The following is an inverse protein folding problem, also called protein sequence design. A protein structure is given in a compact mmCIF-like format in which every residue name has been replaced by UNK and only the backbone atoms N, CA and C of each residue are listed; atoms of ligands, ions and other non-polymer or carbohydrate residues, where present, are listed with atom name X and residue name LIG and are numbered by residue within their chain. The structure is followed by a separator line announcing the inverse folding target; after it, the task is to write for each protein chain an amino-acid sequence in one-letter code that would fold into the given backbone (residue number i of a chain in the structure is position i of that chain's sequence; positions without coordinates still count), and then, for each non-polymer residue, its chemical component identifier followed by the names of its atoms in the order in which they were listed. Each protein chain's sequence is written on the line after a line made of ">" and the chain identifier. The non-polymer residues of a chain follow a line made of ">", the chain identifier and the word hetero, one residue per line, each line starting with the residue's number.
data_IF_615536374381
#
_entry.id   IF_615536374381
#
_cell.length_a   1.000
_cell.length_b   1.000
_cell.length_c   1.000
_cell.angle_alpha   90.00
_cell.angle_beta   90.00
_cell.angle_gamma   90.00
#
_symmetry.space_group_name_H-M   'P 1'
#
loop_
_entity.id
_entity.type
_entity.pdbx_description
1 polymer ?
#
# COMPACT_ATOMS: atom_id res chain seq x y z
N UNK A 1 -0.79 -17.45 -14.11
CA UNK A 1 -0.99 -17.22 -12.27
C UNK A 1 0.03 -18.75 -11.48
N UNK A 2 1.32 -18.32 -11.37
CA UNK A 2 2.22 -19.41 -11.02
C UNK A 2 2.57 -19.93 -9.50
N UNK A 3 2.30 -18.87 -8.24
CA UNK A 3 2.14 -19.09 -7.34
C UNK A 3 1.64 -18.13 -6.57
N UNK A 4 0.31 -18.44 -5.75
CA UNK A 4 -0.13 -17.76 -4.57
C UNK A 4 0.73 -17.83 -3.19
N UNK A 5 0.75 -16.94 -2.44
CA UNK A 5 1.41 -16.96 -1.35
C UNK A 5 0.74 -16.18 -0.40
N UNK A 6 0.47 -17.30 0.98
CA UNK A 6 -0.70 -16.63 2.75
C UNK A 6 0.42 -15.99 3.22
N UNK A 7 0.48 -14.93 3.33
CA UNK A 7 1.28 -14.46 4.54
C UNK A 7 0.63 -14.18 5.56
N UNK A 8 1.25 -14.33 6.77
CA UNK A 8 0.28 -13.99 8.25
C UNK A 8 1.18 -12.71 8.74
N UNK A 9 0.01 -11.81 8.94
CA UNK A 9 0.89 -10.54 9.57
C UNK A 9 1.02 -11.12 11.08
N UNK A 10 2.11 -10.67 11.40
CA UNK A 10 2.66 -10.83 12.89
C UNK A 10 1.76 -10.02 14.21
N UNK A 11 1.13 -9.11 13.38
CA UNK A 11 0.56 -7.72 14.41
C UNK A 11 -1.48 -8.11 14.30
N UNK A 12 -1.67 -8.86 15.18
CA UNK A 12 -3.42 -8.95 15.31
C UNK A 12 -3.98 -8.55 16.24
N UNK A 13 -4.31 -7.00 16.39
CA UNK A 13 -4.86 -6.14 17.30
C UNK A 13 -6.06 -6.77 17.65
N UNK A 14 -7.32 -7.76 17.17
CA UNK A 14 -8.33 -8.87 17.92
C UNK A 14 -7.89 -10.07 17.63
N UNK A 15 -7.73 -11.30 18.47
CA UNK A 15 -8.20 -12.51 18.45
C UNK A 15 -9.58 -12.79 18.25
N UNK A 16 -10.14 -12.74 16.70
CA UNK A 16 -11.68 -13.19 16.81
C UNK A 16 -11.64 -14.81 16.80
N UNK A 17 -10.66 -15.84 17.60
CA UNK A 17 -11.00 -17.13 18.19
C UNK A 17 -11.13 -17.07 19.48
N UNK A 18 -11.41 -15.47 20.36
CA UNK A 18 -11.46 -15.63 21.70
C UNK A 18 -13.02 -15.01 22.03
N UNK A 19 -13.23 -16.26 22.42
CA UNK A 19 -15.04 -16.40 22.55
C UNK A 19 -15.40 -14.92 23.57
N UNK A 20 -14.66 -14.77 24.85
CA UNK A 20 -14.46 -13.86 25.42
C UNK A 20 -14.59 -12.43 25.06
N UNK A 21 -13.58 -12.12 23.84
CA UNK A 21 -13.32 -10.98 22.91
C UNK A 21 -14.67 -10.57 23.16
N UNK A 22 -15.31 -8.79 23.58
CA UNK A 22 -15.88 -8.23 23.14
C UNK A 22 -17.07 -8.00 22.36
N UNK A 23 -15.98 -7.51 21.12
CA UNK A 23 -15.74 -7.61 19.67
C UNK A 23 -16.73 -9.12 18.81
N UNK A 24 -15.71 -10.12 19.56
CA UNK A 24 -16.62 -11.32 18.91
C UNK A 24 -17.55 -11.50 18.74
N UNK A 25 -18.40 -11.51 20.13
CA UNK A 25 -19.43 -11.39 20.49
C UNK A 25 -20.45 -11.02 19.70
N UNK A 26 -19.98 -9.71 18.87
CA UNK A 26 -20.96 -8.49 18.10
C UNK A 26 -20.71 -9.13 16.55
N UNK A 27 -19.62 -9.26 15.95
CA UNK A 27 -19.17 -9.63 15.07
C UNK A 27 -18.91 -11.51 14.50
N UNK A 28 -19.70 -12.01 13.17
CA UNK A 28 -19.46 -13.32 13.52
C UNK A 28 -18.25 -13.62 12.21
N UNK A 29 -17.30 -12.96 13.38
CA UNK A 29 -15.91 -13.77 12.48
C UNK A 29 -14.93 -14.39 13.31
N UNK A 30 -13.98 -15.10 12.61
CA UNK A 30 -12.81 -16.36 12.76
C UNK A 30 -11.92 -15.82 12.06
N UNK A 31 -11.07 -16.40 12.82
CA UNK A 31 -9.42 -16.51 12.25
C UNK A 31 -8.65 -15.24 12.26
N UNK A 32 -8.05 -14.56 11.65
CA UNK A 32 -7.21 -13.73 11.36
C UNK A 32 -6.67 -13.26 9.85
N UNK A 33 -6.54 -11.95 10.01
CA UNK A 33 -6.26 -11.08 8.45
C UNK A 33 -4.67 -11.30 8.16
N UNK A 34 -4.97 -11.91 6.51
CA UNK A 34 -3.77 -12.27 5.75
C UNK A 34 -3.45 -11.59 4.90
N UNK A 35 -2.08 -11.45 4.16
CA UNK A 35 -1.79 -11.27 3.10
C UNK A 35 -1.56 -11.85 2.37
N UNK A 36 -2.20 -11.41 1.23
CA UNK A 36 -2.28 -12.54 0.16
C UNK A 36 -1.56 -12.07 -1.10
N UNK A 37 -0.10 -12.40 -1.26
CA UNK A 37 0.76 -12.23 -2.52
C UNK A 37 0.81 -13.34 -3.85
N UNK A 38 0.73 -12.66 -5.22
CA UNK A 38 1.08 -13.72 -6.27
C UNK A 38 1.40 -12.91 -7.00
N UNK A 39 2.25 -13.82 -8.13
CA UNK A 39 3.27 -13.40 -9.44
C UNK A 39 2.29 -13.60 -10.34
N UNK A 40 2.21 -12.76 -11.25
CA UNK A 40 1.29 -12.66 -12.34
C UNK A 40 2.50 -12.53 -13.42
N UNK A 41 2.67 -13.30 -14.56
CA UNK A 41 3.82 -13.23 -15.18
C UNK A 41 2.78 -12.32 -16.40
N UNK A 42 3.04 -11.04 -17.05
CA UNK A 42 2.97 -10.33 -17.63
C UNK A 42 3.96 -10.34 -18.99
N UNK A 43 3.87 -10.17 -20.39
CA UNK A 43 4.52 -10.18 -21.66
C UNK A 43 5.96 -9.36 -20.95
N UNK A 44 5.79 -8.00 -20.37
CA UNK A 44 6.80 -7.19 -20.13
C UNK A 44 7.95 -8.00 -18.69
N UNK A 45 7.36 -8.97 -18.16
CA UNK A 45 8.07 -9.80 -16.73
C UNK A 45 6.95 -10.19 -15.71
N UNK A 46 7.53 -10.74 -14.87
CA UNK A 46 6.63 -11.13 -13.28
C UNK A 46 6.43 -9.56 -12.30
N UNK A 47 5.27 -9.44 -12.31
CA UNK A 47 3.97 -8.33 -11.19
C UNK A 47 4.07 -9.47 -9.97
N UNK A 48 4.51 -8.96 -8.87
CA UNK A 48 4.12 -9.48 -7.59
C UNK A 48 2.98 -8.50 -7.09
N UNK A 49 1.76 -9.02 -6.92
CA UNK A 49 0.44 -8.42 -7.06
C UNK A 49 0.34 -9.07 -5.19
N UNK A 50 0.20 -7.90 -3.74
CA UNK A 50 -0.43 -8.20 -2.87
C UNK A 50 -2.04 -7.81 -2.75
N UNK A 51 -2.86 -8.20 -2.50
CA UNK A 51 -3.96 -8.09 -1.79
C UNK A 51 -4.14 -7.79 0.15
N UNK A 52 -4.49 -6.92 0.15
CA UNK A 52 -4.63 -6.35 1.29
C UNK A 52 -6.31 -6.22 1.92
N UNK A 53 -6.43 -6.76 2.90
CA UNK A 53 -7.71 -6.60 3.52
C UNK A 53 -7.35 -6.38 5.34
N UNK A 54 -6.61 -5.05 5.97
CA UNK A 54 -6.14 -4.39 7.20
C UNK A 54 -7.17 -4.59 8.14
N UNK A 55 -6.57 -4.99 9.13
CA UNK A 55 -8.42 -4.61 10.63
C UNK A 55 -8.59 -3.62 11.13
N UNK A 56 -9.97 -3.80 10.77
CA UNK A 56 -11.15 -2.39 10.87
C UNK A 56 -10.90 -1.87 12.15
N UNK A 57 -11.48 -3.01 13.01
CA UNK A 57 -11.77 -2.98 14.60
C UNK A 57 -10.50 -2.67 15.82
N UNK A 58 -9.73 -1.94 14.92
CA UNK A 58 -8.14 -1.22 15.88
C UNK A 58 -8.11 0.05 16.05
N UNK A 59 -6.76 0.50 16.20
CA UNK A 59 -6.00 1.83 16.38
C UNK A 59 -5.40 1.89 14.40
N UNK A 60 -4.74 3.17 14.24
CA UNK A 60 -4.40 3.66 13.32
C UNK A 60 -3.06 2.92 13.09
N UNK A 61 -2.30 3.33 14.54
CA UNK A 61 -1.11 2.80 14.78
C UNK A 61 -0.85 1.04 14.39
N UNK A 62 -1.95 0.11 14.98
CA UNK A 62 -2.33 -1.21 14.40
C UNK A 62 -2.36 -1.69 12.88
N UNK A 63 -3.45 -0.65 12.20
CA UNK A 63 -2.80 -0.91 10.82
C UNK A 63 -1.50 -0.72 10.38
N UNK A 64 -0.69 0.26 10.87
CA UNK A 64 0.38 0.68 10.20
C UNK A 64 1.07 -0.59 10.56
N UNK A 65 1.13 -1.42 11.95
CA UNK A 65 2.13 -2.29 12.27
C UNK A 65 1.51 -3.85 11.62
N UNK A 66 0.55 -3.74 11.11
CA UNK A 66 0.05 -5.04 10.21
C UNK A 66 0.61 -4.76 8.60
N UNK A 67 0.53 -3.22 8.02
CA UNK A 67 1.55 -3.06 7.10
C UNK A 67 2.62 -3.03 6.86
N UNK A 68 3.16 -2.83 8.09
CA UNK A 68 4.82 -3.15 8.13
C UNK A 68 5.39 -4.68 7.80
N UNK A 69 4.65 -5.66 7.77
CA UNK A 69 4.75 -7.01 7.27
C UNK A 69 4.81 -7.19 6.01
N UNK A 70 3.99 -6.61 4.98
CA UNK A 70 3.72 -6.39 3.56
C UNK A 70 5.05 -5.81 3.35
N UNK A 71 5.27 -4.77 3.67
CA UNK A 71 6.82 -4.00 3.26
C UNK A 71 7.67 -4.65 3.42
N UNK A 72 7.82 -5.45 4.94
CA UNK A 72 9.04 -6.54 5.08
C UNK A 72 9.13 -7.76 3.85
N UNK A 73 7.95 -8.67 3.78
CA UNK A 73 8.10 -9.26 2.98
C UNK A 73 8.84 -8.76 1.32
N UNK A 74 7.64 -7.39 1.17
CA UNK A 74 8.05 -6.56 0.12
C UNK A 74 10.04 -6.45 -0.44
N UNK A 75 10.43 -6.13 0.77
CA UNK A 75 11.87 -5.90 1.08
C UNK A 75 12.50 -7.06 0.39
N UNK A 76 12.60 -7.86 1.25
CA UNK A 76 12.69 -9.88 0.94
C UNK A 76 12.41 -10.42 -0.72
N UNK A 77 11.73 -9.79 -1.37
CA UNK A 77 11.10 -10.01 -2.35
C UNK A 77 12.02 -9.40 -3.82
N UNK A 78 12.54 -8.26 -3.41
CA UNK A 78 12.98 -7.26 -3.86
C UNK A 78 14.96 -8.20 -4.19
N UNK A 79 15.17 -9.04 -2.94
CA UNK A 79 16.70 -9.86 -2.92
C UNK A 79 16.30 -10.53 -3.95
N UNK A 80 15.24 -10.87 -4.03
CA UNK A 80 15.02 -12.49 -4.96
C UNK A 80 14.67 -11.94 -6.57
N UNK A 81 14.79 -10.64 -7.17
CA UNK A 81 14.76 -10.15 -8.23
C UNK A 81 12.94 -9.27 -8.44
N UNK A 82 11.97 -9.70 -7.78
CA UNK A 82 10.98 -9.55 -8.00
C UNK A 82 10.99 -7.79 -7.69
N UNK A 83 11.30 -6.88 -9.04
CA UNK A 83 11.56 -5.20 -8.64
C UNK A 83 9.90 -5.18 -8.86
N UNK A 84 9.30 -5.22 -9.55
CA UNK A 84 7.65 -4.91 -10.13
C UNK A 84 7.01 -5.20 -9.46
N UNK A 85 6.08 -4.46 -8.43
CA UNK A 85 5.58 -4.74 -7.22
C UNK A 85 3.98 -4.27 -7.40
N UNK A 86 2.74 -4.68 -7.00
CA UNK A 86 1.91 -3.42 -6.12
C UNK A 86 1.26 -4.15 -5.38
N UNK A 87 0.58 -3.28 -4.48
CA UNK A 87 -0.02 -3.47 -3.42
C UNK A 87 -1.73 -2.64 -3.60
N UNK A 88 -2.75 -3.57 -3.51
CA UNK A 88 -3.97 -2.89 -3.68
C UNK A 88 -4.56 -3.34 -2.89
N UNK A 89 -5.57 -2.98 -2.08
CA UNK A 89 -7.00 -3.46 -1.54
C UNK A 89 -7.25 -2.40 -0.43
N UNK A 90 -7.99 -2.91 0.69
CA UNK A 90 -8.65 -2.35 1.98
C UNK A 90 -7.80 -1.80 3.02
N UNK A 91 -7.41 -0.82 3.22
CA UNK A 91 -6.29 -0.69 4.22
C UNK A 91 -6.92 -0.25 5.16
N UNK A 92 -8.46 -0.07 5.48
CA UNK A 92 -9.27 0.12 6.27
C UNK A 92 -8.39 1.82 7.07
N UNK A 93 -8.32 2.62 6.53
CA UNK A 93 -7.58 4.12 7.23
C UNK A 93 -9.31 4.80 6.76
N UNK A 94 -9.71 4.93 8.19
CA UNK A 94 -11.56 4.93 8.55
C UNK A 94 -10.86 6.51 9.27
N UNK A 95 -10.51 7.01 9.74
CA UNK A 95 -10.31 7.60 11.01
C UNK A 95 -10.02 9.13 10.80
N UNK A 96 -11.57 9.54 10.14
CA UNK A 96 -11.28 11.03 9.26
C UNK A 96 -13.14 11.44 10.09
N UNK A 97 -12.91 12.44 10.15
CA UNK A 97 -14.30 12.93 10.39
C UNK A 97 -14.64 12.20 11.86
N UNK A 98 -16.26 11.74 12.10
CA UNK A 98 -16.89 11.23 13.14
C UNK A 98 -16.05 10.14 13.47
N UNK A 99 -16.00 9.15 12.96
CA UNK A 99 -15.30 7.81 12.50
C UNK A 99 -14.60 7.06 13.45
N UNK A 100 -13.24 8.51 13.40
CA UNK A 100 -12.46 8.63 14.16
C UNK A 100 -12.96 8.78 15.97
N UNK A 101 -14.01 9.19 16.54
CA UNK A 101 -14.19 9.25 17.90
C UNK A 101 -14.64 7.68 18.59
N UNK A 102 -15.29 6.84 17.46
CA UNK A 102 -14.95 5.71 17.67
C UNK A 102 -14.65 4.47 18.29
N UNK A 103 -14.49 4.04 19.45
CA UNK A 103 -13.57 3.76 20.51
C UNK A 103 -13.41 2.14 20.32
N UNK A 104 -14.69 1.36 18.79
CA UNK A 104 -14.19 0.34 18.16
C UNK A 104 -13.19 0.63 17.16
N UNK A 105 -13.53 1.62 16.41
CA UNK A 105 -12.34 1.35 15.01
C UNK A 105 -11.70 2.44 15.12
N UNK A 106 -11.07 3.37 16.16
CA UNK A 106 -9.64 4.47 16.47
C UNK A 106 -9.60 4.06 17.80
N UNK A 107 -9.02 3.08 18.27
CA UNK A 107 -8.78 2.14 19.83
C UNK A 107 -7.39 3.09 20.54
N UNK A 108 -6.74 4.03 19.68
CA UNK A 108 -5.65 4.62 19.81
C UNK A 108 -5.43 5.86 19.84
N UNK A 109 -4.11 6.32 20.84
CA UNK A 109 -4.01 7.77 21.00
C UNK A 109 -4.65 9.06 19.71
N UNK A 110 -4.22 8.27 17.87
CA UNK A 110 -4.23 8.90 17.11
C UNK A 110 -5.51 9.59 16.91
N UNK A 111 -6.73 8.43 17.49
CA UNK A 111 -8.01 9.21 17.05
C UNK A 111 -7.88 11.28 17.77
N UNK A 112 -7.35 11.02 18.97
CA UNK A 112 -6.80 13.25 19.03
C UNK A 112 -5.67 13.34 18.20
N UNK A 113 -4.83 12.43 18.62
CA UNK A 113 -3.59 13.23 17.60
C UNK A 113 -3.55 13.46 16.41
N UNK A 114 -4.31 12.97 15.33
CA UNK A 114 -4.67 13.38 13.91
C UNK A 114 -6.05 14.07 13.66
N UNK A 115 -6.54 14.74 14.68
CA UNK A 115 -7.43 15.77 14.16
C UNK A 115 -7.10 16.92 13.40
N UNK A 116 -8.13 17.16 12.63
CA UNK A 116 -7.65 18.17 11.59
C UNK A 116 -7.22 17.03 9.95
N UNK A 117 -6.67 16.02 9.81
CA UNK A 117 -5.84 14.88 9.10
C UNK A 117 -7.11 14.17 8.95
N UNK A 118 -6.75 13.61 7.61
CA UNK A 118 -7.88 12.20 7.07
C UNK A 118 -6.35 11.14 7.56
N UNK A 119 -6.73 9.78 7.85
CA UNK A 119 -6.41 8.47 7.71
C UNK A 119 -5.37 8.35 6.99
N UNK A 120 -5.64 8.90 5.35
CA UNK A 120 -5.12 8.56 4.00
C UNK A 120 -4.06 9.80 4.05
N UNK A 121 -4.19 10.95 4.12
CA UNK A 121 -3.23 12.03 4.37
C UNK A 121 -2.15 11.26 5.73
N UNK A 122 -2.49 11.24 6.68
CA UNK A 122 -1.51 10.74 8.02
C UNK A 122 -0.84 9.49 7.31
N UNK A 123 -1.16 8.81 6.64
CA UNK A 123 -0.53 7.69 6.06
C UNK A 123 0.24 8.12 5.16
N UNK A 124 0.09 8.67 3.90
CA UNK A 124 0.81 8.91 3.10
C UNK A 124 1.70 10.02 3.53
N UNK A 125 1.69 10.92 5.01
CA UNK A 125 2.83 11.91 4.78
C UNK A 125 3.78 11.19 5.58
N UNK A 126 3.84 10.10 6.84
CA UNK A 126 4.14 9.36 7.81
C UNK A 126 4.49 7.95 7.46
N UNK A 127 3.78 7.68 6.66
CA UNK A 127 4.44 5.76 5.86
C UNK A 127 4.36 5.86 4.90
N UNK A 128 3.78 6.73 3.71
CA UNK A 128 4.26 6.37 2.26
C UNK A 128 5.42 7.33 1.74
N UNK A 129 5.73 8.40 2.34
CA UNK A 129 6.55 9.48 2.46
C UNK A 129 7.89 9.16 2.72
N UNK A 130 8.25 8.43 3.49
CA UNK A 130 8.98 7.64 4.10
C UNK A 130 10.10 7.32 3.77
N UNK A 131 11.00 6.82 2.56
CA UNK A 131 11.68 6.08 2.03
C UNK A 131 12.45 5.26 2.83
N UNK A 132 11.92 4.24 2.33
CA UNK A 132 13.69 3.59 2.60
C UNK A 132 15.05 3.67 2.73
N UNK A 133 16.06 3.77 3.62
CA UNK A 133 17.54 4.13 3.14
C UNK A 133 18.11 3.61 1.92
N UNK A 134 17.97 2.30 1.62
CA UNK A 134 18.69 1.62 0.86
C UNK A 134 18.09 1.31 -0.16
N UNK A 135 16.62 2.54 -0.14
CA UNK A 135 16.18 2.36 -2.10
C UNK A 135 17.22 4.16 -2.51
N UNK A 136 17.62 3.17 -3.75
CA UNK A 136 17.91 3.88 -4.31
C UNK A 136 17.72 3.57 -6.21
N UNK A 137 16.71 4.97 -6.35
CA UNK A 137 16.18 4.29 -7.80
C UNK A 137 17.10 4.39 -8.87
N UNK A 138 18.70 4.65 -8.77
CA UNK A 138 19.39 4.21 -10.01
C UNK A 138 19.83 2.75 -9.67
N UNK A 139 20.36 2.44 -8.32
CA UNK A 139 20.72 1.10 -8.21
C UNK A 139 19.62 -0.12 -8.85
N UNK A 140 18.24 0.33 -8.70
CA UNK A 140 17.47 -0.39 -8.97
C UNK A 140 16.91 -0.67 -10.92
N UNK A 141 17.17 0.46 -11.59
CA UNK A 141 17.32 0.19 -12.83
C UNK A 141 18.51 -0.65 -13.46
N UNK A 142 19.67 -0.85 -12.62
CA UNK A 142 21.10 -1.46 -13.28
C UNK A 142 20.84 -2.97 -12.78
N UNK A 143 20.16 -2.61 -11.77
CA UNK A 143 19.92 -4.68 -11.41
C UNK A 143 19.27 -5.26 -12.32
N UNK A 144 17.88 -4.46 -12.73
CA UNK A 144 17.01 -4.68 -13.45
C UNK A 144 17.65 -5.54 -15.20
N UNK A 145 18.47 -4.14 -15.74
CA UNK A 145 19.48 -4.90 -16.61
C UNK A 145 19.91 -5.75 -16.44
N UNK A 146 20.65 -5.89 -15.83
CA UNK A 146 21.68 -7.29 -15.28
C UNK A 146 20.69 -8.60 -15.40
N UNK A 147 19.91 -8.93 -14.64
CA UNK A 147 18.90 -9.76 -14.60
C UNK A 147 18.43 -10.22 -16.12
N UNK A 148 17.84 -9.14 -17.12
CA UNK A 148 17.50 -9.42 -18.44
C UNK A 148 18.72 -9.69 -19.35
N UNK A 149 20.15 -9.99 -18.92
CA UNK A 149 21.19 -10.14 -19.48
C UNK A 149 21.52 -11.50 -18.92
N UNK A 150 21.17 -12.04 -18.10
CA UNK A 150 21.67 -13.18 -17.65
C UNK A 150 20.62 -14.17 -18.42
N UNK A 151 19.26 -13.72 -18.51
CA UNK A 151 18.04 -14.63 -18.98
C UNK A 151 18.23 -14.68 -20.25
N UNK A 152 18.66 -14.28 -21.09
CA UNK A 152 18.79 -14.55 -22.59
C UNK A 152 20.33 -15.42 -22.89
N UNK A 153 21.15 -15.63 -22.02
CA UNK A 153 22.51 -16.25 -22.04
C UNK A 153 22.22 -18.18 -22.61
N UNK A 154 20.94 -18.46 -22.38
CA UNK A 154 20.77 -19.83 -22.62
C UNK A 154 19.51 -20.40 -23.42
N UNK A 155 19.15 -19.81 -24.50
CA UNK A 155 18.14 -20.10 -25.35
C UNK A 155 18.99 -20.27 -26.89
N UNK A 156 19.33 -20.73 -27.08
CA UNK A 156 19.47 -21.06 -28.70
C UNK A 156 17.74 -21.21 -29.84
N UNK A 157 17.75 -20.33 -30.26
CA UNK A 157 16.39 -20.85 -31.15
C UNK A 157 15.65 -19.52 -31.49
N UNK A 158 16.19 -18.79 -32.11
CA UNK A 158 15.31 -17.17 -32.67
C UNK A 158 14.00 -18.14 -33.42
N UNK A 159 12.93 -17.42 -33.65
CA UNK A 159 12.30 -17.08 -35.08
C UNK A 159 12.25 -14.99 -35.10
N UNK A 160 12.82 -14.06 -36.53
CA UNK A 160 12.42 -13.00 -36.10
C UNK A 160 11.17 -12.35 -36.25
N UNK A 161 10.61 -11.60 -35.51
CA UNK A 161 9.01 -11.04 -36.04
C UNK A 161 9.13 -9.89 -35.71
N UNK A 162 8.49 -9.07 -36.46
CA UNK A 162 8.33 -7.61 -37.43
C UNK A 162 7.76 -6.69 -36.54
N UNK A 163 8.43 -5.29 -36.86
CA UNK A 163 8.61 -4.12 -36.02
C UNK A 163 7.26 -3.79 -36.17
N UNK A 164 6.50 -3.20 -35.09
CA UNK A 164 5.38 -2.40 -35.29
C UNK A 164 5.54 -1.36 -34.63
N UNK A 165 5.89 -0.01 -35.74
CA UNK A 165 5.85 1.44 -35.16
C UNK A 165 4.88 1.86 -34.58
N UNK A 166 5.09 2.98 -33.34
CA UNK A 166 4.61 3.39 -32.06
C UNK A 166 4.71 4.63 -32.58
N UNK A 167 3.17 5.26 -32.63
CA UNK A 167 2.90 6.87 -32.68
C UNK A 167 3.46 8.26 -31.74
N UNK A 168 3.44 9.11 -32.23
CA UNK A 168 3.98 9.56 -30.68
C UNK A 168 2.91 10.04 -29.71
N UNK A 169 2.62 10.33 -28.30
CA UNK A 169 2.06 10.32 -27.70
C UNK A 169 2.10 12.45 -27.01
N UNK A 170 1.08 12.92 -27.13
CA UNK A 170 1.32 14.21 -26.70
C UNK A 170 1.71 14.57 -24.99
N UNK A 171 2.08 15.81 -25.29
CA UNK A 171 2.71 15.98 -23.68
C UNK A 171 2.14 16.55 -22.31
N UNK A 172 2.09 15.74 -21.13
CA UNK A 172 1.46 16.08 -20.22
C UNK A 172 1.61 17.02 -19.30
N UNK A 173 0.95 17.78 -18.93
CA UNK A 173 0.21 19.18 -17.89
C UNK A 173 1.59 19.01 -16.28
N UNK A 174 1.65 20.01 -15.97
CA UNK A 174 2.92 20.80 -14.84
C UNK A 174 2.42 19.56 -14.01
N UNK A 175 3.26 19.21 -12.77
CA UNK A 175 3.67 19.03 -11.71
C UNK A 175 4.09 19.98 -10.70
N UNK A 176 3.19 20.53 -9.35
CA UNK A 176 3.68 21.07 -8.73
C UNK A 176 4.54 20.68 -7.41
N UNK A 177 5.50 21.45 -6.70
CA UNK A 177 6.40 21.40 -5.83
C UNK A 177 6.96 20.73 -5.14
N UNK A 178 8.67 20.06 -5.39
CA UNK A 178 9.73 19.21 -4.76
C UNK A 178 9.74 19.99 -3.47
N UNK A 179 9.51 19.36 -2.29
CA UNK A 179 9.96 19.55 -0.78
C UNK A 179 11.21 19.17 -0.77
N UNK A 180 12.59 20.33 -0.51
CA UNK A 180 14.13 20.15 -0.70
C UNK A 180 14.07 18.96 0.69
N UNK A 181 15.11 17.49 0.84
CA UNK A 181 15.33 16.98 1.89
C UNK A 181 16.96 17.18 1.58
N UNK A 182 17.55 17.63 2.61
CA UNK A 182 18.78 17.80 2.63
C UNK A 182 19.51 16.27 3.01
N UNK A 183 20.05 15.88 2.65
CA UNK A 183 21.13 14.79 2.63
C UNK A 183 22.31 14.79 3.98
N UNK A 184 22.20 14.06 4.61
CA UNK A 184 23.71 13.91 4.95
C UNK A 184 23.87 12.58 5.00
N UNK A 185 24.64 11.93 4.29
CA UNK A 185 25.17 10.44 3.87
C UNK A 185 26.02 9.72 5.15
N UNK A 186 25.23 8.50 6.35
CA UNK A 186 26.13 7.76 7.28
C UNK A 186 25.50 7.02 7.22
N UNK A 187 26.42 6.23 7.39
CA UNK A 187 26.80 4.43 7.87
C UNK A 187 25.69 4.02 7.94
N UNK A 188 25.12 3.34 6.63
CA UNK A 188 24.17 1.59 6.25
C UNK A 188 23.30 1.23 7.34
N UNK A 189 23.08 1.87 7.93
CA UNK A 189 21.62 1.17 8.57
C UNK A 189 20.45 1.72 8.06
N UNK A 190 19.26 0.09 7.86
CA UNK A 190 17.98 0.89 7.43
C UNK A 190 17.70 1.75 8.12
N UNK A 191 17.32 3.07 8.45
CA UNK A 191 16.43 3.98 9.06
C UNK A 191 15.28 3.98 9.40
N UNK A 192 14.93 3.51 10.81
CA UNK A 192 13.74 3.48 11.50
C UNK A 192 13.10 4.43 11.42
N UNK A 193 12.07 4.68 11.11
CA UNK A 193 10.63 5.50 11.08
C UNK A 193 10.35 6.48 12.34
N UNK A 194 11.21 7.28 13.34
CA UNK A 194 11.39 7.83 14.02
C UNK A 194 10.33 8.60 14.59
N UNK A 195 9.31 8.85 13.59
CA UNK A 195 8.05 9.21 14.19
C UNK A 195 7.12 8.42 14.70
N UNK A 196 7.16 7.15 14.18
CA UNK A 196 5.86 5.91 14.56
C UNK A 196 6.87 5.61 16.10
N UNK A 197 7.91 5.60 15.90
CA UNK A 197 8.55 5.30 17.32
C UNK A 197 8.13 6.30 18.30
N UNK A 198 8.29 7.28 18.04
CA UNK A 198 7.70 8.30 19.15
C UNK A 198 6.51 8.32 19.11
N UNK A 199 5.63 7.91 18.64
CA UNK A 199 4.05 7.77 19.19
C UNK A 199 4.26 6.14 19.62
N UNK A 200 5.22 5.17 19.81
CA UNK A 200 5.15 4.34 20.84
C UNK A 200 5.07 2.52 20.18
N UNK A 201 5.06 3.25 18.66
CA UNK A 201 5.20 1.83 17.97
C UNK A 201 6.47 1.08 17.89
N UNK A 202 6.44 -0.13 18.07
CA UNK A 202 7.91 -1.17 18.08
C UNK A 202 8.74 -1.16 17.06
N UNK A 203 10.06 -1.07 17.35
CA UNK A 203 11.60 -0.26 16.56
C UNK A 203 11.50 -1.52 15.25
N UNK A 204 11.25 -2.61 15.74
CA UNK A 204 10.96 -3.90 14.32
C UNK A 204 10.49 -3.08 13.42
N UNK A 205 9.17 -2.85 14.05
CA UNK A 205 7.65 -2.41 12.82
C UNK A 205 8.09 -1.31 12.50
N UNK A 206 8.71 -0.46 13.14
CA UNK A 206 9.47 1.19 12.40
C UNK A 206 10.53 1.12 11.80
N UNK A 207 11.38 -0.05 11.41
CA UNK A 207 12.31 -0.41 10.33
C UNK A 207 11.85 -1.07 9.67
N UNK A 208 10.53 -1.57 9.49
CA UNK A 208 9.97 -2.07 8.80
C UNK A 208 8.93 -1.61 7.35
N UNK A 209 8.40 -0.39 8.38
CA UNK A 209 7.46 0.38 7.82
C UNK A 209 7.95 1.57 7.09
N UNK A 210 9.25 1.44 6.52
CA UNK A 210 9.71 1.80 5.74
C UNK A 210 9.36 1.76 4.27
N UNK A 211 9.12 2.44 3.30
CA UNK A 211 8.84 2.38 1.72
C UNK A 211 9.80 2.55 0.73
N UNK A 212 9.89 1.02 0.26
CA UNK A 212 10.99 0.55 -0.67
C UNK A 212 11.04 0.66 -2.05
N UNK A 213 10.24 2.19 -2.46
CA UNK A 213 9.59 2.92 -4.00
C UNK A 213 8.83 2.63 -4.25
N UNK A 214 7.76 2.31 -3.49
CA UNK A 214 5.86 2.37 -3.57
C UNK A 214 5.39 4.01 -3.75
N UNK A 215 4.70 4.05 -4.85
CA UNK A 215 4.03 5.51 -4.43
C UNK A 215 2.16 4.98 -4.93
N UNK A 216 1.62 5.58 -4.57
CA UNK A 216 -0.15 5.91 -4.97
C UNK A 216 -0.32 6.64 -5.96
N UNK A 217 -0.68 6.64 -7.46
CA UNK A 217 -1.52 7.08 -8.41
C UNK A 217 -2.45 8.03 -7.94
N UNK A 218 -3.27 7.68 -6.81
CA UNK A 218 -4.36 8.40 -6.21
C UNK A 218 -4.10 9.95 -5.24
N UNK A 219 -4.71 10.83 -5.24
CA UNK A 219 -4.09 11.92 -3.96
C UNK A 219 -4.42 10.49 -2.61
N UNK A 220 -3.69 11.27 -1.45
CA UNK A 220 -4.04 10.92 -0.05
C UNK A 220 -5.97 10.89 0.10
N UNK A 221 -6.01 11.79 0.17
CA UNK A 221 -7.75 12.56 0.39
C UNK A 221 -8.86 11.81 -0.33
N UNK A 222 -8.30 11.14 -1.04
CA UNK A 222 -9.37 10.48 -2.56
C UNK A 222 -10.36 9.66 -1.62
N UNK A 223 -11.47 9.68 -1.91
CA UNK A 223 -12.98 9.33 -0.36
C UNK A 223 -13.06 8.31 -1.49
N UNK A 224 -12.85 6.93 -0.74
CA UNK A 224 -13.76 5.76 -1.53
C UNK A 224 -14.72 5.16 -0.74
N UNK A 225 -14.53 5.73 0.68
CA UNK A 225 -15.91 5.34 1.56
C UNK A 225 -16.37 6.55 1.83
N UNK A 226 -17.88 7.18 1.69
CA UNK A 226 -18.56 8.05 2.12
C UNK A 226 -19.92 7.74 1.64
N UNK A 227 -20.58 6.29 1.75
CA UNK A 227 -21.78 5.91 1.33
C UNK A 227 -22.73 6.42 2.37
N UNK A 228 -24.15 7.02 1.34
CA UNK A 228 -25.17 7.66 2.07
C UNK A 228 -25.67 6.67 3.13
N UNK A 229 -25.55 5.27 3.25
CA UNK A 229 -26.23 4.53 4.20
C UNK A 229 -25.49 4.57 5.64
N UNK A 230 -24.62 5.40 5.99
CA UNK A 230 -23.64 5.86 7.15
C UNK A 230 -24.06 6.96 7.18
N UNK A 231 -24.93 7.74 6.96
CA UNK A 231 -25.13 9.13 7.28
C UNK A 231 -26.11 9.14 8.33
N UNK A 232 -25.88 10.18 9.35
CA UNK A 232 -27.10 10.61 9.92
C UNK A 232 -27.73 11.93 9.54
N UNK A 233 -28.66 11.73 9.35
CA UNK A 233 -28.82 13.56 8.73
C UNK A 233 -27.88 14.04 7.00
N UNK A 234 -26.79 15.05 7.45
CA UNK A 234 -26.17 15.51 6.42
C UNK A 234 -24.63 14.96 6.92
N UNK A 235 -24.29 14.30 8.07
CA UNK A 235 -22.92 13.91 8.49
C UNK A 235 -22.94 12.41 8.22
N UNK A 236 -21.69 12.67 7.18
CA UNK A 236 -21.22 10.88 7.38
C UNK A 236 -20.68 11.01 8.64
N UNK A 237 -20.89 9.65 9.09
CA UNK A 237 -20.68 8.76 10.54
C UNK A 237 -19.14 8.28 9.46
N UNK A 238 -19.46 7.54 8.43
CA UNK A 238 -18.03 7.11 8.02
C UNK A 238 -17.41 7.57 6.75
N UNK A 239 -16.51 7.99 6.87
CA UNK A 239 -15.27 8.81 5.39
C UNK A 239 -14.18 8.42 5.91
N UNK A 240 -13.74 8.07 4.40
CA UNK A 240 -12.24 8.08 4.65
C UNK A 240 -11.79 7.54 3.40
N UNK A 241 -10.48 7.23 2.96
CA UNK A 241 -9.98 6.21 1.62
C UNK A 241 -9.44 5.03 2.17
N UNK A 242 -10.24 4.03 1.86
CA UNK A 242 -10.09 2.58 2.17
C UNK A 242 -9.28 2.23 1.63
N UNK A 243 -8.99 2.41 0.05
CA UNK A 243 -8.52 1.05 -1.22
C UNK A 243 -7.53 2.48 -1.49
N UNK A 244 -6.48 1.11 -1.23
CA UNK A 244 -5.38 2.24 -1.80
C UNK A 244 -4.94 0.76 -3.04
N UNK A 245 -4.03 1.68 -4.16
CA UNK A 245 -3.17 1.23 -5.58
C UNK A 245 -1.64 1.62 -4.92
N UNK A 246 -0.72 0.98 -4.36
CA UNK A 246 0.63 1.60 -4.63
C UNK A 246 1.00 0.69 -5.26
N UNK A 247 2.06 1.36 -6.31
CA UNK A 247 2.59 1.12 -7.31
C UNK A 247 4.34 1.46 -7.30
N UNK A 248 4.97 0.03 -7.01
CA UNK A 248 6.71 -0.16 -7.94
C UNK A 248 7.29 -0.82 -8.97
N UNK A 249 7.58 0.48 -9.32
CA UNK A 249 8.51 0.26 -10.75
C UNK A 249 7.25 0.41 -11.76
N UNK A 250 6.06 0.99 -11.14
CA UNK A 250 5.50 0.61 -12.54
C UNK A 250 4.36 2.46 -12.60
N UNK A 251 4.34 2.70 -13.84
CA UNK A 251 3.70 4.23 -14.22
C UNK A 251 2.67 4.33 -14.52
N UNK A 252 1.43 4.30 -13.57
CA UNK A 252 -0.25 4.75 -13.80
C UNK A 252 0.05 5.89 -15.43
N UNK A 253 -0.40 5.47 -16.47
CA UNK A 253 -0.90 6.19 -17.70
C UNK A 253 -3.06 6.33 -17.50
N UNK A 254 -3.26 5.62 -16.76
CA UNK A 254 -5.04 6.16 -16.71
C UNK A 254 -5.11 5.53 -15.02
N UNK A 255 -6.21 6.20 -14.16
CA UNK A 255 -6.33 6.18 -13.20
C UNK A 255 -7.98 5.99 -13.14
N UNK A 256 -9.05 5.24 -12.77
CA UNK A 256 -10.08 4.88 -12.10
C UNK A 256 -10.92 5.04 -11.06
N UNK A 257 -12.06 5.39 -10.85
CA UNK A 257 -12.87 5.10 -9.53
C UNK A 257 -14.05 4.18 -9.61
N UNK A 258 -14.74 3.52 -9.73
CA UNK A 258 -15.86 3.21 -9.81
C UNK A 258 -16.96 2.52 -8.22
N UNK A 259 -17.87 2.06 -8.92
CA UNK A 259 -18.96 2.01 -7.67
C UNK A 259 -19.52 3.48 -6.92
N UNK A 260 -19.34 4.08 -7.91
CA UNK A 260 -20.09 5.74 -7.52
C UNK A 260 -21.70 5.27 -6.84
N UNK A 261 -22.45 4.60 -6.77
CA UNK A 261 -23.61 4.55 -6.45
C UNK A 261 -23.69 2.80 -5.19
N UNK A 262 -22.62 2.72 -5.01
CA UNK A 262 -22.02 1.68 -3.56
C UNK A 262 -22.97 0.57 -3.53
N UNK A 263 -23.70 0.46 -4.68
CA UNK A 263 -24.75 -0.77 -5.19
C UNK A 263 -23.60 -2.13 -4.96
N UNK A 264 -22.37 -2.15 -5.60
CA UNK A 264 -22.14 -3.57 -5.73
C UNK A 264 -20.86 -3.85 -4.13
N UNK A 265 -20.57 -2.75 -3.93
CA UNK A 265 -19.58 -2.40 -2.18
C UNK A 265 -20.27 -1.67 -1.75
N UNK A 266 -20.27 -1.34 -0.48
CA UNK A 266 -20.18 -0.27 0.62
C UNK A 266 -19.20 0.92 0.10
N UNK A 267 -17.84 0.02 -0.02
CA UNK A 267 -16.83 1.70 -0.86
C UNK A 267 -16.77 1.38 -2.39
N UNK A 268 -16.10 2.54 -2.66
CA UNK A 268 -15.57 2.78 -4.12
C UNK A 268 -14.40 1.85 -4.52
N UNK A 269 -14.33 1.51 -5.52
CA UNK A 269 -13.07 0.65 -6.14
C UNK A 269 -11.76 1.42 -6.56
N UNK A 270 -10.42 1.32 -6.58
CA UNK A 270 -9.73 2.24 -7.61
C UNK A 270 -9.04 1.63 -8.50
N UNK A 271 -8.78 1.97 -9.86
CA UNK A 271 -8.16 0.95 -10.79
C UNK A 271 -7.18 2.01 -11.49
N UNK A 272 -5.97 1.30 -11.75
CA UNK A 272 -4.69 1.99 -12.80
C UNK A 272 -4.75 1.10 -14.22
N UNK A 273 -4.21 1.88 -14.76
CA UNK A 273 -3.68 1.22 -16.13
C UNK A 273 -2.19 1.75 -16.16
N UNK A 274 -1.61 0.57 -16.46
CA UNK A 274 0.16 0.78 -15.54
C UNK A 274 1.01 0.51 -16.39
N UNK A 275 2.25 0.40 -17.08
CA UNK A 275 2.99 0.29 -17.61
C UNK A 275 4.49 0.29 -16.90
N UNK A 276 5.40 -0.42 -17.44
CA UNK A 276 6.77 -0.84 -16.71
C UNK A 276 7.98 0.29 -16.50
N UNK A 277 8.50 0.64 -15.75
CA UNK A 277 9.70 1.51 -15.50
C UNK A 277 10.88 1.37 -14.86
#
# INVERSE_FOLDING_TARGET
>A
MRLARLGMSRHHPVDWNHPEHPLAKKEPRVGRRAILAATIHCPDGPLLCYCLHLEVFCGMLARIAQFADVLHDSKQQLTKGQYHQAILGDLNTMAHGIARLSANYCCDKMRFWSLGQSEGAFWHRNVISIMDSAWDPARDGRAEAQAGEDSVGNGAGAPQETARKRAPAAPASATPGSVEQSGKAGGGGAQANARLQYWGVPADVCKDVTNPGFHDPFDPDTTTLDNPSYRIFRVSLMKGKLDWLLLRRLKAVATSIGNHDYKASDHKWLAADVVWQ
#
